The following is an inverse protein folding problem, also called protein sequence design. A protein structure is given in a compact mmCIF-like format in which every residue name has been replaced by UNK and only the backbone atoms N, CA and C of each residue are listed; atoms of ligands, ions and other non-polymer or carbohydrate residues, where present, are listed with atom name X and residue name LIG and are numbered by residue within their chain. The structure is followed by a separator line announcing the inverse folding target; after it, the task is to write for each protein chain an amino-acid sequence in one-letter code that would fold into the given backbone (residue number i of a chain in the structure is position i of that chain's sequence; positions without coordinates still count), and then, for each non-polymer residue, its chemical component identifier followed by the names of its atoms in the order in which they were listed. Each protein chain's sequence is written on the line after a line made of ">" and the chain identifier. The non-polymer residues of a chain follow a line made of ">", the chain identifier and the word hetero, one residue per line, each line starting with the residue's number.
data_IF_168598335669
#
_entry.id   IF_168598335669
#
_cell.length_a   1.000
_cell.length_b   1.000
_cell.length_c   1.000
_cell.angle_alpha   90.00
_cell.angle_beta   90.00
_cell.angle_gamma   90.00
#
_symmetry.space_group_name_H-M   'P 1'
#
loop_
_entity.id
_entity.type
_entity.pdbx_description
1 polymer ?
#
# COMPACT_ATOMS: atom_id res chain seq x y z
N UNK A 1 25.73 -8.95 59.11
CA UNK A 1 24.70 -9.25 59.06
C UNK A 1 23.88 -8.56 57.99
N UNK A 2 22.67 -9.08 57.82
CA UNK A 2 21.53 -8.10 56.51
C UNK A 2 21.43 -6.77 57.00
N UNK A 3 21.34 -6.17 55.87
CA UNK A 3 20.84 -6.37 53.96
C UNK A 3 20.36 -4.97 53.68
N UNK A 4 20.27 -5.07 52.11
CA UNK A 4 20.08 -3.28 51.40
C UNK A 4 18.47 -3.55 51.31
N UNK A 5 18.28 -2.58 51.81
CA UNK A 5 16.58 -2.15 51.46
C UNK A 5 16.87 -1.16 50.07
N UNK A 6 15.68 -2.05 49.27
CA UNK A 6 15.30 -0.84 47.58
C UNK A 6 13.94 -0.58 48.07
N UNK A 7 13.52 0.51 47.34
CA UNK A 7 12.09 0.87 47.67
C UNK A 7 11.46 0.11 46.90
N UNK A 8 10.57 -0.42 47.59
CA UNK A 8 9.35 -1.46 46.61
C UNK A 8 8.57 -0.38 45.35
N UNK A 9 8.62 -0.57 44.22
CA UNK A 9 7.57 0.33 43.30
C UNK A 9 6.87 -0.11 42.94
N UNK A 10 5.21 0.15 42.48
CA UNK A 10 4.34 -0.30 42.47
C UNK A 10 4.42 -0.84 41.40
N UNK A 11 3.74 -2.38 41.73
CA UNK A 11 3.74 -3.17 40.56
C UNK A 11 2.97 -2.97 39.78
N UNK A 12 2.33 -2.50 38.67
CA UNK A 12 1.57 -2.31 37.69
C UNK A 12 1.54 -3.37 37.16
N UNK A 13 0.34 -4.30 37.26
CA UNK A 13 0.21 -5.94 36.30
C UNK A 13 0.24 -5.33 34.83
N UNK A 14 1.48 -5.96 34.29
CA UNK A 14 0.93 -6.03 32.29
C UNK A 14 -0.11 -6.11 31.52
N UNK A 15 -0.88 -5.30 31.42
CA UNK A 15 -2.14 -5.34 30.47
C UNK A 15 -1.72 -5.56 29.23
N UNK A 16 -0.80 -6.08 28.56
CA UNK A 16 -0.44 -6.34 27.40
C UNK A 16 -0.72 -7.72 27.22
N UNK A 17 -1.57 -8.46 26.25
CA UNK A 17 -2.00 -9.65 25.97
C UNK A 17 -0.36 -10.69 25.78
N UNK A 18 -0.12 -11.69 26.54
CA UNK A 18 1.46 -12.25 26.34
C UNK A 18 1.25 -13.22 25.05
N UNK A 19 0.60 -13.23 24.40
CA UNK A 19 0.70 -13.85 23.14
C UNK A 19 -0.20 -13.62 21.90
N UNK A 20 0.41 -14.86 20.70
CA UNK A 20 -0.54 -14.40 19.74
C UNK A 20 -1.78 -15.14 19.91
N UNK A 21 -1.95 -16.03 20.81
CA UNK A 21 -3.44 -16.81 20.63
C UNK A 21 -4.12 -15.40 21.76
N UNK A 22 -3.91 -15.49 22.42
CA UNK A 22 -4.83 -14.53 23.01
C UNK A 22 -5.34 -13.41 22.18
N UNK A 23 -4.54 -12.54 21.65
CA UNK A 23 -4.75 -11.60 20.32
C UNK A 23 -6.00 -12.32 19.58
N UNK A 24 -5.93 -13.48 19.21
CA UNK A 24 -7.10 -14.21 18.26
C UNK A 24 -8.57 -14.19 18.82
N UNK A 25 -8.35 -14.93 20.13
CA UNK A 25 -9.15 -14.74 21.23
C UNK A 25 -9.87 -13.84 21.42
N UNK A 26 -9.38 -12.32 21.58
CA UNK A 26 -10.28 -11.31 21.60
C UNK A 26 -10.65 -10.31 20.93
N UNK A 27 -9.84 -10.42 19.62
CA UNK A 27 -10.31 -10.34 17.98
C UNK A 27 -12.34 -11.29 17.97
N UNK A 28 -12.14 -12.42 18.58
CA UNK A 28 -13.35 -13.54 18.02
C UNK A 28 -14.44 -13.06 19.25
N UNK A 29 -14.33 -12.49 20.33
CA UNK A 29 -14.90 -11.55 21.12
C UNK A 29 -16.00 -10.73 20.51
N UNK A 30 -14.77 -9.37 19.91
CA UNK A 30 -15.46 -8.58 19.29
C UNK A 30 -16.60 -8.69 18.10
N UNK A 31 -16.21 -9.63 17.16
CA UNK A 31 -16.73 -9.98 16.33
C UNK A 31 -18.46 -10.57 16.74
N UNK A 32 -18.38 -10.99 17.74
CA UNK A 32 -19.54 -12.04 18.25
C UNK A 32 -20.68 -10.77 18.35
N UNK A 33 -20.17 -10.03 19.30
CA UNK A 33 -21.84 -8.95 19.80
C UNK A 33 -22.30 -8.22 18.63
N UNK A 34 -21.57 -8.03 17.71
CA UNK A 34 -21.96 -7.04 16.15
C UNK A 34 -22.70 -8.00 15.80
N UNK A 35 -23.51 -9.09 15.66
CA UNK A 35 -24.71 -9.51 15.13
C UNK A 35 -25.94 -10.06 15.79
N UNK A 36 -26.87 -8.82 15.79
CA UNK A 36 -28.36 -9.18 15.71
C UNK A 36 -29.00 -9.07 14.43
N UNK A 37 -29.89 -10.36 13.81
CA UNK A 37 -30.18 -10.18 12.26
C UNK A 37 -31.56 -9.06 12.11
N UNK A 38 -31.36 -9.00 11.00
CA UNK A 38 -32.49 -8.42 10.17
C UNK A 38 -32.74 -9.35 9.18
N UNK A 39 -34.61 -9.58 8.87
CA UNK A 39 -34.72 -10.62 8.03
C UNK A 39 -35.26 -10.27 6.72
N UNK A 40 -35.67 -11.24 6.07
CA UNK A 40 -35.62 -11.02 4.39
C UNK A 40 -37.45 -10.93 3.97
N UNK A 41 -37.42 -10.24 3.02
CA UNK A 41 -38.71 -10.49 2.02
C UNK A 41 -39.55 -9.54 2.08
N UNK A 42 -40.68 -9.18 1.78
CA UNK A 42 -40.65 -9.59 0.05
C UNK A 42 -40.80 -8.62 -1.13
N UNK A 43 -40.94 -9.76 -2.40
CA UNK A 43 -41.49 -9.47 -3.87
C UNK A 43 -42.05 -8.15 -4.35
N UNK A 44 -41.76 -7.84 -5.67
CA UNK A 44 -43.47 -6.91 -6.04
C UNK A 44 -43.16 -7.58 -7.57
N UNK A 45 -44.10 -7.72 -8.07
CA UNK A 45 -45.01 -8.50 -9.16
C UNK A 45 -45.95 -7.87 -10.41
N UNK A 46 -45.74 -7.30 -11.07
CA UNK A 46 -46.73 -7.13 -12.25
C UNK A 46 -46.45 -7.55 -13.63
N UNK A 47 -47.24 -7.77 -14.53
CA UNK A 47 -47.35 -8.83 -15.66
C UNK A 47 -47.94 -8.25 -16.85
N UNK A 48 -48.23 -8.66 -18.51
CA UNK A 48 -47.76 -9.02 -18.92
C UNK A 48 -47.62 -8.52 -20.03
N UNK A 49 -47.10 -9.26 -21.60
CA UNK A 49 -46.82 -10.38 -22.30
C UNK A 49 -45.52 -10.11 -23.54
N UNK A 50 -44.96 -11.20 -23.79
CA UNK A 50 -43.92 -11.36 -24.64
C UNK A 50 -44.48 -11.02 -26.63
N UNK A 51 -43.40 -10.60 -27.76
CA UNK A 51 -43.31 -11.45 -28.60
C UNK A 51 -41.70 -11.95 -29.35
N UNK A 52 -42.10 -13.00 -29.96
CA UNK A 52 -41.26 -14.46 -29.93
C UNK A 52 -40.33 -13.71 -31.22
N UNK A 53 -38.39 -13.70 -31.23
CA UNK A 53 -38.09 -13.15 -32.79
C UNK A 53 -36.47 -13.93 -32.15
N UNK A 54 -36.07 -14.75 -32.68
CA UNK A 54 -34.71 -15.38 -32.62
C UNK A 54 -34.64 -16.28 -34.19
N UNK A 55 -33.59 -16.61 -34.38
CA UNK A 55 -32.07 -15.34 -34.33
C UNK A 55 -31.77 -14.09 -35.35
N UNK A 56 -31.08 -14.04 -35.96
CA UNK A 56 -29.61 -14.49 -37.02
C UNK A 56 -28.45 -14.60 -36.04
N UNK A 57 -27.68 -15.63 -36.11
CA UNK A 57 -26.67 -15.50 -35.70
C UNK A 57 -25.30 -14.57 -36.39
N UNK A 58 -24.80 -13.89 -35.13
CA UNK A 58 -23.97 -12.70 -35.00
C UNK A 58 -22.64 -13.13 -34.52
N UNK A 59 -21.75 -13.78 -35.05
CA UNK A 59 -20.55 -14.10 -34.31
C UNK A 59 -20.01 -13.13 -33.34
N UNK A 60 -20.00 -12.75 -31.97
CA UNK A 60 -19.64 -11.99 -31.11
C UNK A 60 -18.62 -12.99 -30.62
N UNK A 61 -17.53 -13.10 -30.99
CA UNK A 61 -16.51 -13.49 -30.36
C UNK A 61 -15.76 -12.79 -29.82
N UNK A 62 -16.27 -12.62 -28.92
CA UNK A 62 -16.11 -11.47 -27.70
C UNK A 62 -14.34 -11.97 -27.30
N UNK A 63 -14.00 -10.99 -27.92
CA UNK A 63 -12.05 -10.92 -27.73
C UNK A 63 -11.70 -10.91 -26.39
N UNK A 64 -11.43 -12.20 -26.55
CA UNK A 64 -11.21 -12.10 -24.63
C UNK A 64 -9.94 -11.52 -24.12
N UNK A 65 -10.19 -10.58 -23.55
CA UNK A 65 -9.31 -8.62 -23.57
C UNK A 65 -7.91 -9.81 -23.11
N UNK A 66 -6.79 -9.68 -23.43
CA UNK A 66 -5.69 -10.27 -23.04
C UNK A 66 -5.36 -9.74 -21.68
N UNK A 67 -5.04 -10.70 -20.37
CA UNK A 67 -5.02 -10.00 -19.37
C UNK A 67 -3.49 -9.29 -18.96
N UNK A 68 -4.21 -7.69 -19.52
CA UNK A 68 -2.61 -6.99 -19.61
C UNK A 68 -1.42 -7.46 -18.72
N UNK A 69 -0.33 -7.92 -19.42
CA UNK A 69 0.35 -8.56 -18.67
C UNK A 69 1.14 -7.29 -18.00
N UNK A 70 0.78 -6.41 -17.15
CA UNK A 70 1.29 -5.53 -16.08
C UNK A 70 3.22 -6.35 -16.58
N UNK A 71 4.21 -5.35 -16.89
CA UNK A 71 5.69 -5.60 -16.27
C UNK A 71 5.92 -6.46 -15.01
N UNK A 72 6.13 -7.42 -15.50
CA UNK A 72 7.05 -8.09 -13.54
C UNK A 72 7.87 -6.98 -13.26
N UNK A 73 7.58 -6.47 -11.79
CA UNK A 73 7.98 -5.10 -11.22
C UNK A 73 9.89 -5.68 -11.05
N UNK A 74 10.64 -5.47 -12.38
CA UNK A 74 12.26 -5.35 -12.29
C UNK A 74 12.26 -4.45 -11.00
N UNK A 75 12.78 -4.61 -9.89
CA UNK A 75 13.42 -4.67 -8.77
C UNK A 75 14.52 -4.09 -8.81
N UNK A 76 14.92 -3.00 -9.86
CA UNK A 76 16.05 -2.19 -9.77
C UNK A 76 16.77 -1.97 -8.58
N UNK A 77 17.50 -2.42 -7.52
CA UNK A 77 17.88 -2.06 -6.29
C UNK A 77 18.75 -0.84 -6.26
N UNK A 78 17.60 0.19 -5.48
CA UNK A 78 18.14 1.33 -5.46
C UNK A 78 19.02 1.36 -4.35
N UNK A 79 20.05 2.38 -4.76
CA UNK A 79 20.79 2.26 -3.56
C UNK A 79 20.70 3.41 -2.37
N UNK A 80 21.52 3.24 -1.19
CA UNK A 80 21.57 4.67 -0.80
C UNK A 80 22.27 5.61 -1.23
N UNK A 81 21.71 7.12 -0.95
CA UNK A 81 22.59 7.98 -1.36
C UNK A 81 22.29 8.68 0.07
N UNK A 82 23.51 8.98 0.66
CA UNK A 82 23.73 9.47 1.68
C UNK A 82 24.37 11.09 1.21
N UNK A 83 23.66 12.55 1.52
CA UNK A 83 24.11 13.66 1.08
C UNK A 83 23.80 14.60 2.48
N UNK A 84 24.62 15.53 2.58
CA UNK A 84 24.16 16.79 3.51
C UNK A 84 23.61 17.95 2.89
N UNK A 85 22.56 18.24 2.79
CA UNK A 85 21.67 19.33 2.48
C UNK A 85 21.55 20.45 3.41
N UNK A 86 21.60 21.88 2.52
CA UNK A 86 21.45 23.10 3.40
C UNK A 86 20.00 23.46 3.95
N UNK A 87 19.31 23.49 4.96
CA UNK A 87 18.44 23.75 5.78
C UNK A 87 17.35 24.27 5.10
N UNK A 88 17.21 25.20 4.06
CA UNK A 88 16.31 25.97 3.25
C UNK A 88 15.93 24.44 1.46
N UNK A 89 16.94 23.92 1.77
CA UNK A 89 16.23 22.88 0.55
C UNK A 89 15.65 21.60 1.04
N UNK A 90 15.86 21.76 2.55
CA UNK A 90 15.17 20.81 3.11
C UNK A 90 14.09 21.28 4.01
N UNK A 91 13.52 22.46 3.38
CA UNK A 91 12.60 23.49 3.95
C UNK A 91 11.60 22.62 2.49
N UNK A 92 12.35 22.84 1.51
CA UNK A 92 11.74 22.77 0.33
C UNK A 92 10.96 21.22 0.14
N UNK A 93 12.19 20.65 0.15
CA UNK A 93 11.71 18.70 0.23
C UNK A 93 10.67 18.48 1.19
N UNK A 94 10.28 19.33 1.87
CA UNK A 94 9.63 18.78 3.21
C UNK A 94 7.84 19.50 2.56
N UNK A 95 8.01 20.79 1.91
CA UNK A 95 7.02 21.09 1.21
C UNK A 95 6.20 20.50 -0.09
N UNK A 96 7.03 20.43 -0.36
CA UNK A 96 6.66 19.30 -1.84
C UNK A 96 6.28 17.77 -1.29
N UNK A 97 6.84 16.92 0.03
CA UNK A 97 6.57 15.79 0.47
C UNK A 97 5.01 15.94 1.12
N UNK A 98 4.80 17.18 1.79
CA UNK A 98 3.18 17.63 2.05
C UNK A 98 2.52 17.45 1.28
N UNK A 99 2.67 18.18 -0.25
CA UNK A 99 1.89 17.76 -1.67
C UNK A 99 1.68 16.41 -2.17
N UNK A 100 2.37 15.42 -1.56
CA UNK A 100 2.56 14.35 -1.95
C UNK A 100 3.32 13.52 -2.61
N UNK A 101 4.38 14.49 -3.35
CA UNK A 101 5.60 14.28 -4.09
C UNK A 101 6.22 13.73 -3.47
N UNK A 102 6.72 12.14 -3.66
CA UNK A 102 7.98 11.30 -3.40
C UNK A 102 9.45 11.63 -3.60
N UNK A 103 9.82 12.37 -2.33
CA UNK A 103 11.24 12.79 -2.51
C UNK A 103 12.02 11.66 -3.20
N UNK A 104 12.08 10.66 -3.33
CA UNK A 104 13.10 9.89 -3.45
C UNK A 104 13.04 9.97 -5.03
N UNK A 105 11.68 10.07 -5.52
CA UNK A 105 12.35 9.99 -7.12
C UNK A 105 11.93 11.75 -7.37
N UNK A 106 11.31 12.34 -6.80
CA UNK A 106 12.07 13.97 -7.29
C UNK A 106 13.97 14.42 -7.13
N UNK A 107 14.25 13.98 -6.29
CA UNK A 107 15.98 13.90 -5.83
C UNK A 107 16.42 13.34 -6.95
N UNK A 108 15.92 11.81 -7.45
CA UNK A 108 16.48 10.89 -8.27
C UNK A 108 16.23 11.89 -9.65
N UNK A 109 14.82 12.27 -10.19
CA UNK A 109 14.38 12.95 -11.42
C UNK A 109 15.57 14.20 -11.40
N UNK A 110 15.47 15.25 -10.35
CA UNK A 110 16.69 16.61 -10.42
C UNK A 110 17.60 15.80 -10.54
N UNK A 111 18.79 15.27 -10.01
CA UNK A 111 19.98 14.53 -10.16
C UNK A 111 19.91 14.04 -11.71
N UNK A 112 19.04 13.71 -12.30
CA UNK A 112 19.41 12.87 -13.27
C UNK A 112 19.34 13.92 -14.52
N UNK A 113 18.06 14.87 -13.96
CA UNK A 113 18.22 16.12 -15.30
C UNK A 113 19.52 16.83 -14.92
N UNK A 114 19.72 17.28 -13.94
CA UNK A 114 21.57 17.78 -14.18
C UNK A 114 22.77 17.31 -14.41
N UNK A 115 23.07 16.53 -14.14
CA UNK A 115 23.81 15.41 -15.13
C UNK A 115 23.44 15.31 -16.88
N UNK A 116 22.52 15.07 -16.91
CA UNK A 116 22.04 15.42 -18.66
C UNK A 116 22.50 16.69 -19.24
N UNK A 117 22.55 17.86 -18.61
CA UNK A 117 22.46 19.28 -18.69
C UNK A 117 23.68 19.48 -19.09
N UNK A 118 24.58 18.87 -17.69
CA UNK A 118 26.04 18.88 -17.52
C UNK A 118 26.73 17.72 -18.93
N UNK A 119 25.66 17.08 -19.43
CA UNK A 119 26.19 16.36 -20.58
C UNK A 119 27.32 15.15 -20.18
N UNK A 120 26.91 14.71 -19.02
CA UNK A 120 27.25 13.56 -18.55
C UNK A 120 26.72 11.98 -19.48
N UNK A 121 27.64 11.33 -19.42
CA UNK A 121 26.78 9.57 -20.45
C UNK A 121 26.15 9.40 -19.66
N UNK A 122 24.67 8.62 -20.38
CA UNK A 122 24.27 7.87 -19.41
C UNK A 122 24.85 6.28 -19.37
N UNK A 123 24.44 5.75 -18.23
CA UNK A 123 25.37 4.58 -17.64
C UNK A 123 24.72 3.64 -19.01
N UNK A 124 25.66 2.35 -19.23
CA UNK A 124 24.95 1.54 -19.88
C UNK A 124 23.34 0.53 -19.37
N UNK A 125 23.30 -0.64 -20.83
CA UNK A 125 22.30 -1.58 -19.67
C UNK A 125 22.71 -2.53 -18.45
N UNK A 126 23.96 -2.37 -18.12
CA UNK A 126 24.26 -2.98 -16.83
C UNK A 126 24.82 -2.28 -16.27
N UNK A 127 24.10 -1.25 -15.96
CA UNK A 127 24.64 -0.51 -15.02
C UNK A 127 25.90 0.56 -14.79
N UNK A 128 26.68 0.48 -15.70
CA UNK A 128 28.17 1.03 -15.53
C UNK A 128 28.32 2.09 -16.92
N UNK A 129 28.88 3.12 -15.82
CA UNK A 129 29.69 4.01 -16.98
C UNK A 129 30.37 3.81 -17.92
N UNK A 130 30.52 4.21 -19.40
CA UNK A 130 31.42 4.21 -20.39
C UNK A 130 32.55 4.85 -20.02
#
# INVERSE_FOLDING_TARGET
>A
MNAASKPAGLQVGSTRPLSRAERRAQAARVTADETAPAAPEPQNTDIPPAPVATPPDGEQEARQAEPVRLKARLRKVKSPFATQLHAGTLARLEWIKARGYVITDTVDEAINRYLDNAGIPKPDRNDRMP
#
